data_IF_896322573635
#
_entry.id   IF_896322573635
#
_cell.length_a   1.000
_cell.length_b   1.000
_cell.length_c   1.000
_cell.angle_alpha   90.00
_cell.angle_beta   90.00
_cell.angle_gamma   90.00
#
_symmetry.space_group_name_H-M   'P 1'
#
loop_
_entity.id
_entity.type
_entity.pdbx_description
1 polymer ?
#
# COMPACT_ATOMS: atom_id res chain seq x y z
N UNK A 1 -8.09 29.31 -74.24
CA UNK A 1 -8.42 29.48 -72.93
C UNK A 1 -8.39 28.52 -72.49
N UNK A 2 -7.58 28.20 -71.82
CA UNK A 2 -7.34 27.52 -70.85
C UNK A 2 -7.23 27.81 -69.02
N UNK A 3 -8.13 27.19 -68.77
CA UNK A 3 -7.95 27.65 -67.37
C UNK A 3 -7.22 26.49 -66.43
N UNK A 4 -5.54 27.18 -65.64
CA UNK A 4 -4.99 26.03 -64.66
C UNK A 4 -5.45 26.14 -63.56
N UNK A 5 -5.80 24.90 -63.15
CA UNK A 5 -6.53 24.59 -61.71
C UNK A 5 -5.03 24.17 -60.74
N UNK A 6 -5.01 25.23 -59.80
CA UNK A 6 -3.39 25.02 -58.86
C UNK A 6 -4.88 24.27 -57.58
N UNK A 7 -4.00 23.20 -57.94
CA UNK A 7 -4.03 22.28 -56.24
C UNK A 7 -3.37 22.60 -54.98
N UNK A 8 -4.11 23.25 -53.47
CA UNK A 8 -2.67 23.53 -52.77
C UNK A 8 -2.52 21.94 -51.93
N UNK A 9 -1.16 22.12 -51.86
CA UNK A 9 -0.35 20.98 -51.48
C UNK A 9 -0.56 21.46 -49.52
N UNK A 10 -1.35 20.52 -49.28
CA UNK A 10 -1.49 20.87 -47.36
C UNK A 10 0.07 19.77 -46.63
N UNK A 11 0.87 20.33 -46.36
CA UNK A 11 1.76 19.80 -45.17
C UNK A 11 1.12 19.71 -43.91
N UNK A 12 0.92 18.83 -43.47
CA UNK A 12 0.64 18.01 -42.25
C UNK A 12 2.09 18.01 -41.57
N UNK A 13 2.51 18.71 -40.70
CA UNK A 13 3.19 18.13 -39.65
C UNK A 13 3.17 17.69 -38.77
N UNK A 14 3.62 16.27 -38.84
CA UNK A 14 3.64 15.62 -37.58
C UNK A 14 3.82 15.72 -36.30
N UNK A 15 3.50 16.50 -34.98
CA UNK A 15 4.42 16.76 -33.97
C UNK A 15 4.67 15.36 -33.34
N UNK A 16 5.62 14.59 -33.24
CA UNK A 16 5.74 13.53 -32.99
C UNK A 16 6.05 14.04 -31.02
N UNK A 17 4.95 13.56 -30.17
CA UNK A 17 5.13 14.13 -28.99
C UNK A 17 6.30 13.26 -28.40
N UNK A 18 7.61 13.49 -27.82
CA UNK A 18 8.55 12.96 -27.53
C UNK A 18 7.99 12.85 -25.60
N UNK A 19 7.17 11.65 -25.68
CA UNK A 19 6.92 10.97 -24.10
C UNK A 19 8.32 11.36 -23.45
N UNK A 20 8.59 12.51 -22.44
CA UNK A 20 9.73 12.43 -21.33
C UNK A 20 10.18 10.57 -20.96
N UNK A 21 11.33 9.63 -21.17
CA UNK A 21 11.84 8.63 -20.93
C UNK A 21 12.02 8.98 -19.53
N UNK A 22 11.21 8.11 -18.46
CA UNK A 22 11.31 8.18 -17.08
C UNK A 22 12.59 7.49 -17.43
N UNK A 23 13.48 8.11 -16.51
CA UNK A 23 14.94 7.25 -16.32
C UNK A 23 14.29 6.50 -15.04
N UNK A 24 14.81 5.08 -15.45
CA UNK A 24 14.63 4.11 -14.72
C UNK A 24 15.41 4.47 -13.35
N UNK A 25 14.79 4.76 -11.98
CA UNK A 25 15.53 4.93 -10.69
C UNK A 25 15.78 3.72 -9.85
N UNK A 26 17.04 3.59 -10.41
CA UNK A 26 18.28 2.32 -9.82
C UNK A 26 17.90 2.71 -7.75
N UNK A 27 17.57 1.30 -7.69
CA UNK A 27 17.68 1.62 -5.99
C UNK A 27 19.32 1.26 -5.74
N UNK A 28 19.98 1.90 -4.57
CA UNK A 28 21.02 1.74 -3.89
C UNK A 28 21.01 1.56 -2.63
N UNK A 29 21.99 0.92 -2.19
CA UNK A 29 22.02 1.07 -0.44
C UNK A 29 22.90 2.58 -0.21
N UNK A 30 21.93 2.98 0.65
CA UNK A 30 22.35 4.08 1.19
C UNK A 30 23.40 3.80 2.98
N UNK A 31 24.01 5.02 3.01
CA UNK A 31 25.02 4.77 4.64
C UNK A 31 24.55 3.83 5.55
N UNK A 32 23.03 3.77 5.78
CA UNK A 32 22.33 3.30 6.62
C UNK A 32 21.86 2.16 6.59
N UNK A 33 22.59 1.08 5.49
CA UNK A 33 22.26 -0.03 4.61
C UNK A 33 20.81 0.00 4.74
N UNK A 34 19.74 0.56 4.39
CA UNK A 34 18.87 0.71 3.66
C UNK A 34 18.79 0.87 1.94
N UNK A 35 17.64 0.54 1.49
CA UNK A 35 17.77 0.97 -0.16
C UNK A 35 17.39 2.12 -0.73
N UNK A 36 17.44 2.80 -0.93
CA UNK A 36 17.24 4.04 -1.56
C UNK A 36 16.82 4.08 -3.32
N UNK A 37 15.52 4.22 -3.79
CA UNK A 37 15.45 4.46 -5.07
C UNK A 37 15.57 6.21 -5.54
N UNK A 38 15.76 5.98 -6.45
CA UNK A 38 16.17 7.88 -6.85
C UNK A 38 16.56 8.52 -6.47
N UNK A 39 16.80 9.84 -6.92
CA UNK A 39 16.99 11.15 -6.26
C UNK A 39 16.68 12.15 -5.88
N UNK A 40 17.27 13.25 -5.24
CA UNK A 40 16.28 14.77 -5.03
C UNK A 40 14.89 14.35 -4.81
N UNK A 41 13.53 15.32 -4.78
CA UNK A 41 12.35 15.55 -3.98
C UNK A 41 11.64 14.14 -4.65
N UNK A 42 12.32 13.10 -5.32
CA UNK A 42 11.99 12.15 -6.05
C UNK A 42 12.39 10.35 -5.41
N UNK A 43 13.50 11.03 -4.53
CA UNK A 43 13.78 10.00 -3.46
C UNK A 43 13.03 9.15 -2.39
N UNK A 44 13.19 7.78 -2.58
CA UNK A 44 12.42 7.28 -2.25
C UNK A 44 12.94 5.83 -1.27
N UNK A 45 12.71 5.76 0.17
CA UNK A 45 13.52 4.84 1.24
C UNK A 45 12.49 3.76 1.22
N UNK A 46 13.07 2.55 0.74
CA UNK A 46 12.25 1.12 1.29
C UNK A 46 12.45 0.85 2.30
N UNK A 47 11.25 0.55 2.39
CA UNK A 47 11.07 -0.30 3.97
C UNK A 47 11.05 -2.11 3.95
N UNK A 48 12.68 -2.48 4.75
CA UNK A 48 13.24 -3.40 4.50
C UNK A 48 12.15 -4.49 4.99
N UNK A 49 11.58 -4.44 6.34
CA UNK A 49 10.79 -6.01 6.52
C UNK A 49 9.51 -6.34 5.38
N UNK A 50 9.11 -4.79 5.12
CA UNK A 50 7.90 -5.30 3.44
C UNK A 50 8.39 -5.65 2.30
N UNK A 51 9.84 -6.16 1.90
CA UNK A 51 10.46 -6.32 0.77
C UNK A 51 9.53 -7.74 0.48
N UNK A 52 9.33 -8.19 -0.65
CA UNK A 52 8.68 -9.26 -1.08
C UNK A 52 9.33 -10.56 -1.26
N UNK A 53 8.89 -11.90 -1.06
CA UNK A 53 9.66 -13.10 -1.16
C UNK A 53 10.89 -13.05 -2.28
N UNK A 54 9.99 -12.05 -4.03
CA UNK A 54 10.72 -12.48 -5.02
C UNK A 54 12.19 -11.18 -5.11
N UNK A 55 11.72 -10.61 -4.02
CA UNK A 55 12.83 -9.20 -4.08
C UNK A 55 12.27 -7.92 -5.10
N UNK A 56 11.63 -8.27 -5.86
CA UNK A 56 11.11 -7.42 -6.91
C UNK A 56 10.51 -6.50 -6.41
N UNK A 57 9.80 -6.36 -5.42
CA UNK A 57 8.66 -5.56 -5.14
C UNK A 57 8.76 -4.73 -3.18
N UNK A 58 8.88 -3.65 -2.97
CA UNK A 58 8.69 -3.64 -1.40
C UNK A 58 7.66 -2.45 -1.40
N UNK A 59 7.25 -2.01 -0.39
CA UNK A 59 6.56 -0.69 0.53
C UNK A 59 8.19 0.51 0.46
N UNK A 60 7.94 1.56 0.08
CA UNK A 60 8.62 2.76 0.30
C UNK A 60 8.04 3.94 0.67
N UNK A 61 9.08 4.79 1.38
CA UNK A 61 8.21 6.22 1.81
C UNK A 61 8.99 7.25 1.34
N UNK A 62 8.75 8.46 0.98
CA UNK A 62 9.10 9.70 0.87
C UNK A 62 8.52 10.43 1.29
N UNK A 63 9.54 12.04 1.69
CA UNK A 63 8.80 13.30 1.89
C UNK A 63 8.13 14.21 0.85
N UNK A 64 7.70 15.61 1.32
CA UNK A 64 7.46 15.97 0.34
C UNK A 64 8.24 16.70 -0.47
N UNK A 65 9.73 16.72 0.00
CA UNK A 65 10.58 17.62 -0.36
C UNK A 65 12.29 16.55 -0.48
N UNK A 66 11.62 15.16 -0.92
CA UNK A 66 12.53 14.20 -1.03
C UNK A 66 12.69 13.17 0.60
N UNK A 67 14.12 12.67 0.66
CA UNK A 67 14.76 12.09 2.11
C UNK A 67 15.43 12.91 2.97
N UNK A 68 15.04 13.90 3.93
CA UNK A 68 15.72 14.50 5.04
C UNK A 68 16.73 12.95 5.82
N UNK A 69 17.92 13.02 5.61
CA UNK A 69 18.92 12.79 6.56
C UNK A 69 19.31 13.20 7.85
N UNK A 70 18.60 12.68 9.13
CA UNK A 70 18.83 12.80 10.54
C UNK A 70 17.77 13.67 11.13
N UNK A 71 16.80 14.52 10.42
CA UNK A 71 15.52 14.59 11.03
C UNK A 71 14.11 13.68 10.72
N UNK A 72 13.62 14.16 11.12
CA UNK A 72 12.10 13.47 11.24
C UNK A 72 11.14 14.27 9.89
N UNK A 73 11.36 13.59 8.69
CA UNK A 73 10.44 14.01 7.62
C UNK A 73 9.54 15.28 7.60
N UNK A 74 9.42 16.33 6.88
CA UNK A 74 8.25 17.80 7.13
C UNK A 74 7.19 16.58 6.94
N UNK A 75 5.88 17.50 7.46
CA UNK A 75 4.52 17.03 7.03
C UNK A 75 4.18 16.50 5.56
N UNK A 76 3.79 15.50 5.47
CA UNK A 76 3.59 14.96 3.72
C UNK A 76 4.50 13.70 3.55
N UNK A 77 4.04 12.92 4.23
CA UNK A 77 5.27 11.58 4.25
C UNK A 77 4.02 10.77 2.86
N UNK A 78 4.35 10.23 1.73
CA UNK A 78 3.90 9.48 1.49
C UNK A 78 3.91 7.52 1.13
N UNK A 79 3.49 7.16 1.48
CA UNK A 79 3.93 5.36 1.31
C UNK A 79 3.48 5.05 0.28
N UNK A 80 4.52 4.45 -0.43
CA UNK A 80 4.58 3.62 -1.83
C UNK A 80 4.27 2.08 -2.17
N UNK A 81 3.91 1.59 -3.05
CA UNK A 81 4.20 0.16 -3.27
C UNK A 81 5.47 0.45 -4.53
N UNK A 82 6.54 0.25 -4.44
CA UNK A 82 7.30 0.05 -5.66
C UNK A 82 7.81 -1.43 -6.34
N UNK A 83 8.22 -0.93 -7.06
CA UNK A 83 9.38 -2.16 -7.90
C UNK A 83 10.63 -1.87 -7.32
N UNK A 84 11.58 -2.72 -7.01
CA UNK A 84 12.95 -2.25 -6.66
C UNK A 84 13.82 -2.29 -8.03
N UNK A 85 13.73 -3.01 -8.94
CA UNK A 85 14.77 -3.26 -10.30
C UNK A 85 14.81 -1.47 -11.02
N UNK A 86 13.67 -0.82 -10.55
CA UNK A 86 13.77 0.38 -11.69
C UNK A 86 12.90 2.15 -11.16
N UNK A 87 12.90 1.43 -9.47
CA UNK A 87 11.96 2.44 -8.89
C UNK A 87 10.66 2.67 -8.66
N UNK A 88 9.96 1.77 -9.95
CA UNK A 88 8.54 2.55 -10.13
C UNK A 88 7.26 2.34 -9.60
N UNK A 89 7.09 3.22 -9.05
CA UNK A 89 5.64 3.30 -7.88
C UNK A 89 4.33 2.57 -9.31
N UNK A 90 4.15 1.80 -8.27
CA UNK A 90 2.93 0.93 -8.65
C UNK A 90 1.75 1.08 -7.96
N UNK A 91 1.47 1.61 -7.15
CA UNK A 91 0.39 2.10 -5.66
C UNK A 91 0.55 3.46 -5.13
N UNK A 92 -0.30 4.14 -4.32
CA UNK A 92 0.05 5.13 -3.17
C UNK A 92 -0.62 4.13 -2.66
N UNK A 93 0.04 3.93 -1.26
CA UNK A 93 -0.44 3.27 -0.05
C UNK A 93 -1.12 4.52 0.93
N UNK A 94 -1.73 4.06 1.98
CA UNK A 94 -2.07 4.54 2.88
C UNK A 94 -0.74 5.14 4.21
N UNK A 95 -1.54 5.71 5.12
CA UNK A 95 -0.66 6.04 6.29
C UNK A 95 0.51 7.05 6.20
N UNK A 96 1.12 7.53 6.76
CA UNK A 96 2.35 8.24 7.12
C UNK A 96 3.72 7.83 7.70
N UNK A 97 3.66 6.49 7.60
CA UNK A 97 5.12 5.89 8.41
C UNK A 97 6.28 6.20 7.61
N UNK A 98 7.11 6.56 8.41
CA UNK A 98 8.82 6.56 7.50
C UNK A 98 9.77 6.00 8.85
N UNK A 99 10.69 6.22 8.33
CA UNK A 99 12.06 5.44 8.98
C UNK A 99 13.21 5.32 8.21
N UNK A 100 14.32 6.20 9.25
CA UNK A 100 15.43 6.20 9.02
C UNK A 100 16.19 5.78 9.81
N UNK A 101 17.51 5.19 9.59
CA UNK A 101 18.39 4.55 10.76
C UNK A 101 17.31 3.96 12.12
N UNK A 102 17.69 4.55 13.21
CA UNK A 102 16.94 3.88 14.73
C UNK A 102 15.67 4.57 14.47
N UNK A 103 15.80 5.91 13.64
CA UNK A 103 14.62 6.93 13.90
C UNK A 103 13.20 6.49 13.22
N UNK A 104 11.99 6.53 13.43
CA UNK A 104 10.73 6.12 13.01
C UNK A 104 9.57 6.71 13.47
N UNK A 105 8.59 6.93 12.67
CA UNK A 105 7.40 7.39 12.55
C UNK A 105 6.93 6.70 13.98
N UNK A 106 6.62 8.01 15.04
CA UNK A 106 6.07 7.83 16.46
C UNK A 106 4.46 6.88 16.03
N UNK A 107 4.32 6.00 16.67
CA UNK A 107 2.99 5.12 16.88
C UNK A 107 2.56 4.91 15.36
N UNK A 108 3.15 4.80 14.60
CA UNK A 108 3.01 4.42 13.08
C UNK A 108 3.34 3.07 12.98
N UNK A 109 2.65 2.58 11.71
CA UNK A 109 3.36 0.79 11.67
C UNK A 109 2.56 0.75 9.82
N UNK A 110 3.81 0.30 9.20
CA UNK A 110 3.44 -0.15 7.73
C UNK A 110 4.24 -1.78 7.62
N UNK A 111 3.07 -2.31 7.89
CA UNK A 111 3.15 -4.01 7.13
C UNK A 111 3.00 -4.93 5.85
N UNK A 112 3.38 -5.42 5.49
CA UNK A 112 3.16 -5.90 4.41
C UNK A 112 3.16 -8.14 4.42
N UNK A 113 1.90 -7.99 4.00
CA UNK A 113 1.69 -9.77 4.00
C UNK A 113 1.95 -9.88 2.18
N UNK A 114 2.76 -10.79 2.22
CA UNK A 114 2.82 -11.25 0.32
C UNK A 114 2.35 -12.39 0.47
N UNK A 115 1.91 -12.56 -0.89
CA UNK A 115 1.57 -14.03 -1.57
C UNK A 115 3.23 -14.59 -1.84
N UNK A 116 3.25 -15.86 -1.71
CA UNK A 116 4.23 -16.43 -1.84
C UNK A 116 4.81 -16.20 -3.35
N UNK A 117 4.22 -16.12 -4.79
CA UNK A 117 4.42 -15.89 -5.41
C UNK A 117 4.48 -14.62 -5.90
N UNK A 118 4.76 -13.35 -4.64
CA UNK A 118 5.12 -11.96 -4.59
C UNK A 118 3.71 -11.31 -5.88
N UNK A 119 3.15 -11.49 -6.04
CA UNK A 119 1.73 -11.07 -7.09
C UNK A 119 0.65 -10.17 -6.19
N UNK A 120 0.71 -10.76 -5.40
CA UNK A 120 -0.20 -10.02 -4.19
C UNK A 120 0.37 -9.42 -2.95
N UNK A 121 -0.26 -8.21 -2.49
CA UNK A 121 0.55 -7.95 -0.94
C UNK A 121 -0.58 -7.44 -0.54
N UNK A 122 -0.52 -7.55 1.16
CA UNK A 122 -1.79 -6.47 1.75
C UNK A 122 -1.00 -6.07 2.43
N UNK A 123 -1.52 -4.72 2.60
CA UNK A 123 -0.64 -3.37 3.44
C UNK A 123 -1.94 -3.41 4.36
N UNK A 124 -0.80 -3.27 5.45
CA UNK A 124 -1.15 -2.94 7.03
C UNK A 124 -0.37 -1.46 7.53
N UNK A 125 -1.39 -0.06 7.14
CA UNK A 125 -0.96 1.48 8.21
C UNK A 125 -1.64 1.19 9.24
N UNK A 126 -1.09 1.08 10.28
CA UNK A 126 -1.44 1.18 11.80
C UNK A 126 -1.32 2.62 12.29
N UNK A 127 -1.97 3.82 12.62
CA UNK A 127 -2.03 4.66 13.47
C UNK A 127 -2.01 3.96 15.31
N UNK A 128 -1.72 5.15 16.04
CA UNK A 128 -1.78 4.56 17.62
C UNK A 128 -3.27 3.97 17.92
N UNK A 129 -4.26 4.21 17.73
CA UNK A 129 -5.73 3.60 17.52
C UNK A 129 -6.49 3.17 16.61
N UNK A 130 -5.85 3.10 15.30
CA UNK A 130 -6.60 3.05 14.40
C UNK A 130 -5.97 2.12 12.85
N UNK A 131 -6.24 1.23 12.35
CA UNK A 131 -6.03 0.89 10.66
C UNK A 131 -5.97 2.08 10.06
N UNK A 132 -5.52 2.85 9.84
CA UNK A 132 -5.29 4.36 8.37
C UNK A 132 -5.98 3.53 7.14
N UNK A 133 -4.89 2.24 6.85
CA UNK A 133 -5.22 1.95 5.67
C UNK A 133 -5.34 0.24 6.09
N UNK A 134 -6.00 -0.30 5.28
CA UNK A 134 -6.00 -2.00 5.76
C UNK A 134 -6.47 -2.52 4.35
N UNK A 135 -5.74 -2.40 2.75
CA UNK A 135 -5.76 -3.15 1.65
C UNK A 135 -4.90 -4.14 0.79
N UNK A 136 -5.20 -4.86 0.15
CA UNK A 136 -5.02 -5.83 -0.61
C UNK A 136 -4.88 -5.22 -2.48
N UNK A 137 -3.38 -5.48 -2.35
CA UNK A 137 -3.26 -5.26 -3.79
C UNK A 137 -2.49 -6.60 -4.90
N UNK A 138 -3.27 -6.19 -6.07
CA UNK A 138 -2.67 -7.63 -7.26
C UNK A 138 -1.96 -6.44 -8.19
N UNK A 139 -0.87 -7.01 -8.49
CA UNK A 139 0.52 -6.60 -9.21
C UNK A 139 0.16 -7.00 -11.25
N UNK A 140 0.07 -6.62 -11.24
CA UNK A 140 0.14 -6.45 -13.10
C UNK A 140 1.04 -5.53 -13.77
N UNK A 141 2.06 -5.86 -14.35
CA UNK A 141 3.35 -5.54 -14.84
C UNK A 141 3.78 -3.90 -14.02
N UNK A 142 2.86 -2.97 -14.98
CA UNK A 142 3.17 -1.70 -14.07
C UNK A 142 2.61 -0.67 -13.42
N UNK A 143 1.11 -1.76 -13.08
CA UNK A 143 0.43 -1.14 -12.28
C UNK A 143 -0.12 -2.57 -10.69
N UNK A 144 -1.14 -1.43 -9.85
CA UNK A 144 -0.97 -2.49 -8.80
C UNK A 144 -2.99 -2.00 -8.62
N UNK A 145 -3.85 -3.37 -8.38
CA UNK A 145 -5.35 -2.85 -9.03
C UNK A 145 -5.20 -3.04 -6.98
N UNK A 146 -5.68 -2.42 -6.43
CA UNK A 146 -6.43 -2.16 -4.74
C UNK A 146 -7.78 -2.52 -4.98
N UNK A 147 -7.95 -3.17 -3.42
CA UNK A 147 -9.14 -3.53 -2.93
C UNK A 147 -9.23 -2.90 -1.37
N UNK A 148 -10.20 -2.43 -0.92
CA UNK A 148 -9.85 -1.34 0.39
C UNK A 148 -10.59 -3.26 1.25
N UNK A 149 -9.94 -3.53 2.33
CA UNK A 149 -10.21 -4.49 2.99
C UNK A 149 -10.71 -3.92 4.22
N UNK A 150 -10.48 -2.65 4.64
CA UNK A 150 -11.33 -2.53 5.56
C UNK A 150 -12.78 -2.16 5.31
N UNK A 151 -12.90 -1.44 4.15
CA UNK A 151 -14.65 -1.08 3.89
C UNK A 151 -15.22 -2.54 4.29
N UNK A 152 -14.63 -3.38 3.82
CA UNK A 152 -15.27 -5.27 4.27
C UNK A 152 -15.64 -5.42 4.71
N UNK A 153 -14.63 -5.76 6.00
CA UNK A 153 -13.93 -6.03 7.15
C UNK A 153 -15.04 -5.28 8.47
N UNK A 154 -14.53 -3.77 8.57
CA UNK A 154 -14.83 -3.51 9.58
C UNK A 154 -16.36 -3.17 10.11
N UNK A 155 -17.34 -3.16 9.18
CA UNK A 155 -18.63 -3.08 9.07
C UNK A 155 -19.18 -4.47 9.84
N UNK A 156 -18.51 -5.60 8.98
CA UNK A 156 -18.71 -6.96 9.38
C UNK A 156 -18.68 -7.48 11.28
N UNK A 157 -17.38 -6.80 11.46
CA UNK A 157 -17.11 -6.60 12.92
C UNK A 157 -18.04 -5.50 13.78
N UNK A 158 -18.32 -5.00 13.61
CA UNK A 158 -19.30 -3.87 13.82
C UNK A 158 -20.53 -4.16 14.27
N UNK A 159 -21.09 -4.84 13.32
CA UNK A 159 -22.34 -5.35 12.84
C UNK A 159 -22.73 -6.27 14.10
N UNK A 160 -21.44 -7.12 14.88
CA UNK A 160 -21.09 -7.88 15.89
C UNK A 160 -21.53 -7.56 17.54
N UNK A 161 -21.10 -6.16 17.44
CA UNK A 161 -21.58 -5.29 18.55
C UNK A 161 -22.98 -5.62 18.84
N UNK A 162 -23.63 -5.07 20.32
CA UNK A 162 -24.87 -4.50 20.66
C UNK A 162 -24.92 -2.98 20.06
N UNK A 163 -26.26 -2.91 19.32
CA UNK A 163 -26.73 -1.87 18.50
C UNK A 163 -25.79 -0.28 19.83
N UNK A 164 -25.75 0.04 21.12
CA UNK A 164 -25.56 1.05 21.76
C UNK A 164 -23.68 0.58 21.68
N UNK A 165 -23.16 0.33 21.28
CA UNK A 165 -21.45 0.04 21.48
C UNK A 165 -21.26 -0.07 19.83
N UNK A 166 -21.84 0.30 19.15
CA UNK A 166 -21.41 0.33 17.66
C UNK A 166 -20.65 1.60 17.11
N UNK A 167 -20.92 2.47 17.72
CA UNK A 167 -20.89 4.00 17.93
C UNK A 167 -18.96 4.16 18.39
N UNK A 168 -18.22 5.40 17.18
CA UNK A 168 -16.98 5.47 17.68
C UNK A 168 -16.31 4.38 18.40
N UNK A 169 -15.86 3.42 17.46
CA UNK A 169 -15.35 2.15 17.71
C UNK A 169 -14.01 2.66 16.43
N UNK A 170 -12.47 2.29 17.12
CA UNK A 170 -11.79 1.81 16.19
C UNK A 170 -11.08 0.72 15.66
N UNK A 171 -11.01 1.10 14.65
CA UNK A 171 -10.41 -1.00 13.92
C UNK A 171 -9.38 -0.81 13.93
N UNK A 172 -8.82 -2.13 14.19
CA UNK A 172 -7.25 -1.97 14.17
C UNK A 172 -6.74 -3.16 13.54
N UNK A 173 -5.94 -3.66 12.92
CA UNK A 173 -5.26 -4.96 12.51
C UNK A 173 -4.30 -5.11 13.44
N UNK A 174 -3.99 -6.12 14.22
CA UNK A 174 -3.00 -6.61 14.98
C UNK A 174 -1.71 -7.26 14.01
N UNK A 175 -0.79 -6.83 14.35
CA UNK A 175 0.69 -6.87 13.62
C UNK A 175 1.71 -7.47 14.62
N UNK A 176 0.80 -7.75 15.94
CA UNK A 176 1.65 -9.01 16.68
C UNK A 176 1.33 -9.59 16.60
N UNK A 177 0.55 -10.72 15.77
CA UNK A 177 -0.30 -11.97 15.37
C UNK A 177 -0.20 -12.05 13.82
N UNK A 178 -0.11 -13.39 13.77
CA UNK A 178 0.00 -13.79 12.23
C UNK A 178 -0.89 -13.30 11.48
N UNK A 179 -0.61 -12.14 10.42
CA UNK A 179 -0.77 -12.18 9.04
C UNK A 179 -0.90 -12.83 7.96
N UNK A 180 -1.47 -13.67 6.92
CA UNK A 180 -1.03 -14.73 6.33
C UNK A 180 -1.62 -14.38 4.92
N UNK A 181 -1.13 -14.66 3.75
CA UNK A 181 -2.04 -14.26 2.52
C UNK A 181 -1.15 -15.61 1.68
N UNK A 182 -2.57 -16.26 1.36
CA UNK A 182 -1.60 -17.64 0.64
C UNK A 182 -1.86 -17.15 -0.72
N UNK A 183 -0.89 -18.18 -1.89
CA UNK A 183 -1.00 -18.38 -2.98
C UNK A 183 -2.63 -18.41 -3.68
N UNK A 184 -3.97 -18.76 -2.67
CA UNK A 184 -4.98 -19.09 -3.21
C UNK A 184 -6.08 -18.38 -2.85
N UNK A 185 -4.75 -16.81 -2.38
CA UNK A 185 -5.72 -15.83 -2.19
C UNK A 185 -6.55 -16.26 -1.00
N UNK A 186 -6.44 -16.78 0.09
CA UNK A 186 -7.35 -16.98 1.44
C UNK A 186 -5.84 -16.13 2.38
N UNK A 187 -6.94 -15.05 2.64
CA UNK A 187 -5.99 -13.82 3.89
C UNK A 187 -6.23 -14.50 5.77
N UNK A 188 -5.83 -14.56 6.37
CA UNK A 188 -5.85 -15.07 7.79
C UNK A 188 -5.34 -13.68 8.61
N UNK A 189 -5.76 -13.07 9.59
CA UNK A 189 -5.47 -12.36 10.29
C UNK A 189 -6.58 -11.60 11.81
N UNK A 190 -5.83 -11.30 12.43
CA UNK A 190 -6.71 -10.81 13.56
C UNK A 190 -6.61 -9.13 13.50
N UNK A 191 -8.09 -8.94 13.94
CA UNK A 191 -8.04 -7.43 14.24
C UNK A 191 -9.08 -6.72 15.38
N UNK A 192 -9.13 -6.08 15.45
CA UNK A 192 -9.39 -5.49 17.08
C UNK A 192 -10.68 -4.42 16.64
N UNK A 193 -11.86 -4.41 17.65
CA UNK A 193 -12.64 -3.25 17.62
C UNK A 193 -12.32 -2.95 18.97
N UNK A 194 -11.72 -1.82 19.15
CA UNK A 194 -11.64 -1.01 20.23
C UNK A 194 -12.52 0.09 20.82
N UNK A 195 -13.12 0.21 21.72
CA UNK A 195 -13.93 1.17 21.47
C UNK A 195 -13.37 2.15 22.97
N UNK A 196 -13.18 3.52 22.59
CA UNK A 196 -12.19 4.47 23.20
C UNK A 196 -12.79 4.75 24.38
N UNK A 197 -11.76 5.31 25.48
CA UNK A 197 -12.49 5.21 26.76
C UNK A 197 -12.80 4.22 27.40
N UNK A 198 -12.71 2.76 26.90
CA UNK A 198 -12.82 2.18 27.49
C UNK A 198 -11.72 0.80 27.47
N UNK A 199 -10.97 0.20 28.43
CA UNK A 199 -10.13 -0.98 28.41
C UNK A 199 -10.77 -2.47 27.64
N UNK A 200 -12.03 -2.36 27.20
CA UNK A 200 -12.53 -3.37 26.21
C UNK A 200 -11.63 -3.07 24.78
N UNK A 201 -10.95 -4.07 24.48
CA UNK A 201 -10.92 -4.72 23.30
C UNK A 201 -11.56 -5.78 22.95
N UNK A 202 -12.06 -6.04 22.01
CA UNK A 202 -13.03 -6.67 21.00
C UNK A 202 -12.17 -7.91 20.23
N UNK A 203 -11.27 -8.67 19.73
CA UNK A 203 -10.46 -9.34 19.23
C UNK A 203 -10.88 -10.47 18.49
N UNK A 204 -10.82 -10.55 17.01
CA UNK A 204 -11.72 -11.46 15.88
C UNK A 204 -10.21 -11.71 14.99
N UNK A 205 -10.49 -13.06 15.04
CA UNK A 205 -9.90 -14.00 13.95
C UNK A 205 -10.32 -14.05 12.80
N UNK A 206 -10.25 -13.36 11.58
CA UNK A 206 -10.83 -13.24 10.46
C UNK A 206 -10.23 -14.00 9.10
N UNK A 207 -11.46 -14.74 8.42
CA UNK A 207 -10.47 -15.41 7.28
C UNK A 207 -11.32 -14.70 5.79
N UNK A 208 -10.85 -14.55 5.04
CA UNK A 208 -11.29 -13.59 4.09
C UNK A 208 -11.04 -14.45 2.73
N UNK A 209 -11.61 -14.28 1.97
CA UNK A 209 -11.10 -14.73 0.32
C UNK A 209 -11.19 -13.79 -0.62
N UNK A 210 -10.41 -14.28 -1.41
CA UNK A 210 -9.81 -12.87 -2.22
C UNK A 210 -9.60 -13.98 -3.43
N UNK A 211 -10.51 -12.88 -4.15
CA UNK A 211 -10.62 -13.71 -5.98
C UNK A 211 -10.15 -12.37 -6.91
N UNK A 212 -9.42 -12.68 -8.12
CA UNK A 212 -9.14 -11.81 -8.72
C UNK A 212 -9.86 -12.28 -10.33
N UNK A 213 -10.59 -11.56 -10.97
CA UNK A 213 -11.25 -11.81 -12.51
C UNK A 213 -10.76 -10.43 -13.69
N UNK A 214 -10.14 -11.19 -14.19
CA UNK A 214 -10.49 -9.88 -15.39
C UNK A 214 -9.44 -9.06 -14.67
N UNK A 215 -8.25 -9.18 -13.93
CA UNK A 215 -7.31 -8.10 -13.37
C UNK A 215 -8.20 -7.03 -11.90
N UNK A 216 -9.52 -7.64 -11.80
CA UNK A 216 -9.59 -6.84 -10.85
C UNK A 216 -10.30 -7.88 -9.57
N UNK A 217 -9.49 -7.51 -8.05
CA UNK A 217 -9.60 -7.81 -7.06
C UNK A 217 -11.06 -7.88 -6.42
N UNK A 218 -11.82 -8.91 -5.91
CA UNK A 218 -13.00 -8.74 -4.92
C UNK A 218 -12.93 -9.83 -3.76
N UNK A 219 -13.23 -9.64 -2.90
CA UNK A 219 -13.25 -10.07 -1.76
C UNK A 219 -14.56 -10.75 -0.63
N UNK A 220 -14.12 -11.49 -0.19
CA UNK A 220 -15.49 -12.30 1.08
C UNK A 220 -14.93 -12.66 2.45
N UNK A 221 -15.99 -12.02 3.15
CA UNK A 221 -15.34 -12.88 4.32
C UNK A 221 -16.10 -13.87 4.99
N UNK A 222 -15.49 -15.06 5.22
CA UNK A 222 -15.61 -16.73 4.94
C UNK A 222 -16.03 -17.20 6.70
N UNK A 223 -15.41 -16.26 7.37
CA UNK A 223 -15.26 -16.59 8.34
C UNK A 223 -15.04 -15.41 9.61
N UNK A 224 -15.35 -15.47 11.07
CA UNK A 224 -14.99 -14.55 11.72
C UNK A 224 -15.10 -15.19 13.62
N UNK A 225 -14.30 -15.28 14.17
CA UNK A 225 -14.52 -15.92 15.29
C UNK A 225 -13.68 -14.67 16.29
N UNK A 226 -14.44 -14.96 17.36
CA UNK A 226 -14.03 -14.27 18.33
C UNK A 226 -12.78 -14.53 19.66
N UNK A 227 -11.53 -13.99 19.59
CA UNK A 227 -10.39 -14.55 20.57
C UNK A 227 -10.50 -13.72 21.68
N UNK A 228 -9.94 -14.64 23.05
CA UNK A 228 -9.66 -13.81 24.24
C UNK A 228 -8.56 -13.35 23.65
N UNK A 229 -8.21 -11.68 24.14
CA UNK A 229 -7.10 -11.21 24.49
C UNK A 229 -6.24 -11.64 25.81
N UNK A 230 -4.82 -12.16 25.09
CA UNK A 230 -4.09 -12.69 26.01
C UNK A 230 -3.64 -11.27 26.64
#
# INVERSE_FOLDING_TARGET
>A
MHRALAVPLVVLAFYALRTPAVLAQVCVADQHGGLVCGEGSAAMRVVDDTISPSKNYAFAWRGAQGLSVGDPPPPGVENLLIRISDGAVLAKLGGEYWATGEMRANRYELVAAWSPDSRSVIEVANSRWDSDSFAYYRIDGAAAAKLDLRALVEPVMTARLPPRKRQGNSFSVRTDRPLTLDARGRLRFTAMLYVPKSEISNDYEVRVNIRTTGGKPSAQVVSMRRVRAD
#
